data_IF_713864603278
#
_entry.id   IF_713864603278
#
_cell.length_a   1.000
_cell.length_b   1.000
_cell.length_c   1.000
_cell.angle_alpha   90.00
_cell.angle_beta   90.00
_cell.angle_gamma   90.00
#
_symmetry.space_group_name_H-M   'P 1'
#
loop_
_entity.id
_entity.type
_entity.pdbx_description
1 polymer ?
#
# COMPACT_ATOMS: atom_id res chain seq x y z
N UNK A 1 38.47 2.62 -3.51
CA UNK A 1 39.25 3.18 -2.03
C UNK A 1 40.36 1.96 -1.87
N UNK A 2 41.50 2.51 -2.28
CA UNK A 2 42.51 1.64 -2.59
C UNK A 2 43.25 1.57 -0.90
N UNK A 3 43.45 0.38 -0.43
CA UNK A 3 44.31 0.26 0.92
C UNK A 3 45.82 0.07 0.59
N UNK A 4 46.56 1.03 0.67
CA UNK A 4 47.98 0.77 0.37
C UNK A 4 48.77 0.13 1.25
N UNK A 5 49.36 -0.75 1.23
CA UNK A 5 50.39 -1.75 2.16
C UNK A 5 51.67 -0.96 2.66
N UNK A 6 51.95 -0.01 3.21
CA UNK A 6 53.24 0.49 3.29
C UNK A 6 54.10 -0.46 4.06
N UNK A 7 55.14 -1.15 3.39
CA UNK A 7 56.14 -2.19 3.90
C UNK A 7 57.05 -1.84 4.66
N UNK A 8 57.15 -1.46 5.80
CA UNK A 8 58.14 -1.02 6.73
C UNK A 8 59.21 -1.57 6.94
N UNK A 9 60.76 -1.29 5.67
CA UNK A 9 61.99 -2.35 5.95
C UNK A 9 62.52 -1.90 7.15
N UNK A 10 62.95 -2.63 7.95
CA UNK A 10 63.68 -2.90 8.85
C UNK A 10 65.31 -2.65 8.84
N UNK A 11 65.98 -1.71 9.00
CA UNK A 11 67.21 -1.56 9.09
C UNK A 11 68.03 -2.50 10.08
N UNK A 12 68.90 -3.13 9.67
CA UNK A 12 69.78 -4.23 10.26
C UNK A 12 71.11 -3.23 10.57
N UNK A 13 71.03 -2.57 12.09
CA UNK A 13 72.19 -1.99 12.62
C UNK A 13 73.13 -3.16 13.27
N UNK A 14 74.35 -2.88 13.60
CA UNK A 14 75.70 -3.78 13.60
C UNK A 14 75.28 -4.25 15.17
N UNK A 15 75.82 -5.22 15.50
CA UNK A 15 75.69 -6.11 17.18
C UNK A 15 77.09 -5.40 17.71
N UNK A 16 76.64 -4.41 18.39
CA UNK A 16 76.96 -3.92 19.76
C UNK A 16 77.57 -4.63 20.53
N UNK A 17 78.98 -4.65 21.07
CA UNK A 17 79.40 -5.06 22.02
C UNK A 17 78.90 -5.49 23.47
N UNK A 18 78.49 -6.72 23.74
CA UNK A 18 78.15 -7.03 25.14
C UNK A 18 79.10 -6.51 26.50
N UNK A 19 79.09 -5.96 26.88
CA UNK A 19 79.63 -5.60 28.13
C UNK A 19 78.67 -6.72 29.14
N UNK A 20 79.65 -6.93 30.43
CA UNK A 20 78.63 -8.07 31.45
C UNK A 20 78.35 -7.13 31.93
N UNK A 21 76.65 -6.64 31.68
CA UNK A 21 75.77 -6.34 32.70
C UNK A 21 75.32 -6.87 33.63
N UNK A 22 75.96 -6.47 35.02
CA UNK A 22 75.42 -7.43 36.07
C UNK A 22 74.22 -7.63 36.57
N UNK A 23 73.62 -9.01 36.14
CA UNK A 23 72.41 -8.78 36.09
C UNK A 23 71.79 -8.75 37.44
N UNK A 24 71.14 -7.69 37.88
CA UNK A 24 70.39 -6.82 38.80
C UNK A 24 69.01 -8.28 38.70
N UNK A 25 69.37 -9.16 40.39
CA UNK A 25 68.39 -10.13 40.45
C UNK A 25 67.61 -8.98 40.98
N UNK A 26 66.55 -8.70 40.32
CA UNK A 26 65.52 -8.23 40.82
C UNK A 26 64.25 -9.10 41.20
N UNK A 27 64.08 -8.65 42.76
CA UNK A 27 63.52 -9.78 43.92
C UNK A 27 62.15 -9.07 43.34
N UNK A 28 61.65 -10.20 42.42
CA UNK A 28 60.22 -11.00 42.71
C UNK A 28 58.59 -9.86 43.47
N UNK A 29 58.60 -8.81 42.05
CA UNK A 29 56.97 -8.08 42.14
C UNK A 29 55.93 -9.26 41.51
N UNK A 30 56.48 -10.24 40.89
CA UNK A 30 55.78 -10.93 39.89
C UNK A 30 54.56 -11.64 40.33
N UNK A 31 54.37 -11.79 41.61
CA UNK A 31 53.38 -12.73 42.08
C UNK A 31 52.09 -11.61 42.31
N UNK A 32 52.30 -10.42 42.97
CA UNK A 32 51.46 -9.15 42.83
C UNK A 32 51.51 -8.79 41.93
N UNK A 33 52.27 -8.29 40.75
CA UNK A 33 51.68 -7.97 39.37
C UNK A 33 50.73 -8.84 38.97
N UNK A 34 51.05 -10.04 38.91
CA UNK A 34 49.78 -11.34 38.57
C UNK A 34 48.80 -11.15 39.37
N UNK A 35 48.45 -11.10 40.49
CA UNK A 35 47.25 -10.78 41.17
C UNK A 35 46.83 -9.41 40.80
N UNK A 36 47.17 -8.47 40.54
CA UNK A 36 46.44 -7.37 40.00
C UNK A 36 45.94 -7.64 39.17
N UNK A 37 46.77 -8.07 37.71
CA UNK A 37 46.59 -8.30 36.22
C UNK A 37 45.43 -9.60 36.43
N UNK A 38 45.74 -10.14 37.33
CA UNK A 38 44.01 -11.05 37.37
C UNK A 38 42.72 -10.37 37.40
N UNK A 39 42.90 -9.48 38.69
CA UNK A 39 41.81 -9.02 38.80
C UNK A 39 41.38 -8.38 38.14
N UNK A 40 42.23 -7.23 37.42
CA UNK A 40 41.46 -6.30 36.48
C UNK A 40 41.04 -7.39 35.10
N UNK A 41 41.81 -8.29 35.01
CA UNK A 41 41.58 -9.07 33.90
C UNK A 41 39.76 -9.52 33.97
N UNK A 42 39.67 -10.01 34.97
CA UNK A 42 38.25 -10.60 35.81
C UNK A 42 37.23 -9.22 35.49
N UNK A 43 37.48 -8.07 36.38
CA UNK A 43 36.67 -6.61 36.15
C UNK A 43 36.16 -6.48 34.37
N UNK A 44 37.43 -6.87 33.45
CA UNK A 44 37.60 -6.41 31.90
C UNK A 44 36.48 -7.40 31.20
N UNK A 45 36.88 -8.69 31.66
CA UNK A 45 35.60 -9.71 31.42
C UNK A 45 34.36 -10.14 31.96
N UNK A 46 33.82 -9.07 33.08
CA UNK A 46 32.77 -9.05 33.67
C UNK A 46 31.94 -7.16 32.91
N UNK A 47 32.64 -6.35 32.44
CA UNK A 47 32.17 -5.57 32.12
C UNK A 47 31.80 -5.91 30.87
N UNK A 48 33.00 -6.64 29.58
CA UNK A 48 32.38 -7.35 28.62
C UNK A 48 30.68 -7.65 28.25
N UNK A 49 31.29 -8.89 29.65
CA UNK A 49 29.64 -9.53 29.43
C UNK A 49 28.08 -8.88 30.05
N UNK A 50 28.18 -8.01 30.58
CA UNK A 50 27.49 -6.72 31.23
C UNK A 50 27.27 -5.61 29.81
N UNK A 51 28.06 -5.43 29.28
CA UNK A 51 27.70 -4.71 27.79
C UNK A 51 27.59 -5.27 26.76
N UNK A 52 27.62 -6.79 26.95
CA UNK A 52 26.90 -7.50 25.76
C UNK A 52 25.56 -7.90 25.67
N UNK A 53 25.14 -8.01 27.47
CA UNK A 53 24.22 -8.36 27.79
C UNK A 53 23.00 -7.13 27.87
N UNK A 54 23.35 -6.15 27.96
CA UNK A 54 22.37 -4.70 27.74
C UNK A 54 22.20 -4.30 26.76
N UNK A 55 23.67 -4.70 25.40
CA UNK A 55 22.70 -4.13 24.11
C UNK A 55 22.27 -5.51 23.14
N UNK A 56 22.29 -6.67 24.02
CA UNK A 56 21.32 -7.69 23.49
C UNK A 56 19.91 -7.13 24.27
N UNK A 57 19.55 -7.09 25.49
CA UNK A 57 18.47 -6.30 25.67
C UNK A 57 17.99 -5.23 25.14
N UNK A 58 18.45 -4.25 24.57
CA UNK A 58 18.42 -3.17 23.79
C UNK A 58 17.82 -3.14 22.55
N UNK A 59 18.64 -4.38 21.58
CA UNK A 59 18.02 -4.53 20.71
C UNK A 59 16.42 -5.57 20.65
N UNK A 60 16.94 -6.27 21.88
CA UNK A 60 15.01 -6.72 21.72
C UNK A 60 13.94 -5.41 22.36
N UNK A 61 14.96 -5.12 23.23
CA UNK A 61 13.32 -3.70 23.50
C UNK A 61 13.09 -3.24 22.15
N UNK A 62 13.70 -3.06 21.15
CA UNK A 62 13.83 -1.89 20.07
C UNK A 62 12.90 -3.25 19.04
N UNK A 63 12.89 -4.32 19.06
CA UNK A 63 11.60 -5.29 18.43
C UNK A 63 10.90 -5.30 19.25
N UNK A 64 10.47 -5.22 20.70
CA UNK A 64 9.30 -5.46 21.60
C UNK A 64 8.46 -3.98 21.44
N UNK A 65 9.54 -2.80 21.33
CA UNK A 65 8.72 -1.39 20.66
C UNK A 65 7.99 -1.80 19.52
N UNK A 66 8.65 -1.84 18.91
CA UNK A 66 8.00 -1.90 17.34
C UNK A 66 7.00 -3.23 17.49
N UNK A 67 6.99 -4.21 18.08
CA UNK A 67 6.00 -5.14 18.17
C UNK A 67 4.68 -4.31 18.68
N UNK A 68 4.93 -3.30 19.79
CA UNK A 68 4.21 -2.64 20.95
C UNK A 68 2.95 -1.66 19.72
N UNK A 69 3.93 -1.18 19.12
CA UNK A 69 3.10 -0.25 17.99
C UNK A 69 2.29 -0.61 17.03
N UNK A 70 2.66 -1.98 16.24
CA UNK A 70 2.56 -2.69 15.15
C UNK A 70 0.94 -3.24 15.91
N UNK A 71 0.79 -3.73 17.04
CA UNK A 71 -0.23 -5.06 17.34
C UNK A 71 -1.40 -3.82 17.56
N UNK A 72 -1.19 -2.40 17.73
CA UNK A 72 -2.01 -1.39 18.21
C UNK A 72 -2.47 -1.00 16.91
N UNK A 73 -1.76 -1.08 15.57
CA UNK A 73 -2.17 -0.41 14.17
C UNK A 73 -3.56 -0.48 13.40
N UNK A 74 -4.22 0.14 12.94
CA UNK A 74 -5.06 0.31 12.00
C UNK A 74 -6.72 -0.88 13.31
N UNK A 75 -6.92 -1.10 12.52
CA UNK A 75 -7.93 -2.69 13.21
C UNK A 75 -7.86 -3.18 14.27
N UNK A 76 -6.31 -3.17 14.54
CA UNK A 76 -5.68 -4.29 15.94
C UNK A 76 -5.90 -3.94 16.71
N UNK A 77 -7.38 -3.86 18.02
CA UNK A 77 -7.34 -3.71 19.19
C UNK A 77 -5.96 -4.64 19.77
N UNK A 78 -4.82 -3.93 20.59
CA UNK A 78 -3.97 -4.69 20.69
C UNK A 78 -4.01 -6.31 21.84
N UNK A 79 -5.61 -6.32 22.17
CA UNK A 79 -5.97 -7.26 23.42
C UNK A 79 -6.03 -8.45 22.73
N UNK A 80 -5.99 -8.24 21.11
CA UNK A 80 -5.82 -9.88 19.90
C UNK A 80 -4.06 -10.58 20.06
N UNK A 81 -3.25 -9.55 20.36
CA UNK A 81 -2.48 -9.85 19.68
C UNK A 81 -1.40 -9.73 21.38
N UNK A 82 -1.63 -10.62 22.53
CA UNK A 82 -0.96 -10.62 23.53
C UNK A 82 0.51 -10.25 23.36
N UNK A 83 1.41 -10.18 24.64
CA UNK A 83 2.76 -10.32 24.93
C UNK A 83 2.93 -11.54 24.37
N UNK A 84 4.25 -11.05 23.25
CA UNK A 84 5.02 -12.48 23.12
C UNK A 84 5.71 -13.39 24.86
N UNK A 85 5.85 -14.59 24.82
CA UNK A 85 6.24 -15.58 25.76
C UNK A 85 7.42 -15.08 26.21
N UNK A 86 8.29 -14.50 25.58
CA UNK A 86 9.82 -14.28 25.08
C UNK A 86 9.84 -12.63 26.40
N UNK A 87 8.72 -12.19 26.16
CA UNK A 87 8.72 -10.58 26.80
C UNK A 87 8.33 -10.79 28.25
N UNK A 88 7.91 -11.95 28.73
CA UNK A 88 7.19 -11.87 29.91
C UNK A 88 8.27 -11.71 31.08
N UNK A 89 8.89 -11.21 31.01
CA UNK A 89 9.94 -11.11 32.00
C UNK A 89 9.08 -10.29 33.17
N UNK A 90 9.36 -10.27 34.71
CA UNK A 90 9.52 -9.46 35.73
C UNK A 90 9.39 -7.92 35.50
N UNK A 91 8.50 -6.86 35.47
CA UNK A 91 8.78 -5.89 35.23
C UNK A 91 8.62 -5.28 33.47
N UNK A 92 8.77 -6.24 33.07
CA UNK A 92 8.54 -5.73 31.34
C UNK A 92 7.48 -5.51 31.06
N UNK A 93 7.68 -4.13 30.35
CA UNK A 93 6.00 -3.77 29.71
C UNK A 93 6.30 -3.37 28.42
N UNK A 94 5.67 -3.34 27.41
CA UNK A 94 5.50 -2.89 25.57
C UNK A 94 4.14 -2.28 25.46
N UNK A 95 4.05 -1.48 24.86
CA UNK A 95 2.86 -0.91 24.52
C UNK A 95 2.88 0.47 23.53
N UNK A 96 1.82 1.33 23.41
CA UNK A 96 2.02 2.16 22.34
C UNK A 96 2.62 3.61 23.02
N UNK A 97 3.12 4.42 22.96
CA UNK A 97 2.89 5.74 23.41
C UNK A 97 1.74 6.93 22.35
N UNK A 98 1.51 7.85 23.26
CA UNK A 98 0.94 9.07 22.31
C UNK A 98 1.85 9.18 21.08
N UNK A 99 0.83 9.38 19.90
CA UNK A 99 1.67 9.59 18.76
C UNK A 99 2.19 11.12 18.74
N UNK A 100 3.40 10.67 17.63
CA UNK A 100 4.08 12.08 17.56
C UNK A 100 3.99 12.56 16.45
N UNK A 101 4.12 14.15 16.12
CA UNK A 101 3.52 14.77 14.91
C UNK A 101 4.58 14.29 14.10
N UNK A 102 4.47 14.00 12.90
CA UNK A 102 5.51 14.13 11.76
C UNK A 102 5.79 15.72 11.35
N UNK A 103 7.42 15.98 11.54
CA UNK A 103 7.99 17.03 10.90
C UNK A 103 7.48 17.55 9.64
N UNK A 104 6.88 18.22 9.37
CA UNK A 104 5.63 19.06 7.92
C UNK A 104 7.23 19.30 7.27
N UNK A 105 8.55 19.57 7.46
CA UNK A 105 9.04 19.29 6.72
C UNK A 105 10.33 18.40 6.00
N UNK A 106 9.77 17.57 6.60
CA UNK A 106 10.09 15.73 6.15
C UNK A 106 8.73 15.22 5.20
N UNK A 107 7.93 16.30 5.17
CA UNK A 107 6.92 15.51 4.23
C UNK A 107 7.55 16.17 3.08
N UNK A 108 6.94 15.82 1.88
CA UNK A 108 6.95 15.95 0.98
C UNK A 108 5.10 16.71 0.44
N UNK A 109 5.70 18.49 0.23
CA UNK A 109 4.26 18.81 0.13
C UNK A 109 3.04 18.15 -0.86
N UNK A 110 4.23 17.48 -1.77
CA UNK A 110 2.89 17.03 -3.00
C UNK A 110 1.96 16.29 -2.01
N UNK A 111 2.01 15.16 -0.80
CA UNK A 111 1.53 14.43 0.42
C UNK A 111 0.13 14.82 0.63
N UNK A 112 0.61 16.40 0.79
CA UNK A 112 -0.55 16.92 1.11
C UNK A 112 -1.70 17.75 0.06
N UNK A 113 -1.28 17.57 -1.38
CA UNK A 113 -2.13 18.21 -2.00
C UNK A 113 -3.44 17.90 -2.42
N UNK A 114 -4.26 18.78 -2.83
CA UNK A 114 -5.84 17.97 -2.84
C UNK A 114 -5.96 17.21 -3.72
N UNK A 115 -4.91 16.27 -4.35
CA UNK A 115 -5.35 14.86 -5.38
C UNK A 115 -5.25 13.70 -4.59
N UNK A 116 -4.30 13.67 -3.58
CA UNK A 116 -3.84 12.52 -2.86
C UNK A 116 -5.15 12.33 -1.37
N UNK A 117 -5.56 13.66 -1.29
CA UNK A 117 -6.67 13.50 -0.14
C UNK A 117 -7.63 13.16 -1.11
N UNK A 118 -7.84 13.14 -2.33
CA UNK A 118 -9.44 12.40 -2.56
C UNK A 118 -9.77 11.09 -1.59
N UNK A 119 -11.20 11.39 -1.10
CA UNK A 119 -11.46 10.22 -0.70
C UNK A 119 -11.13 8.97 -1.82
N UNK A 120 -11.09 7.56 -1.29
CA UNK A 120 -11.03 6.43 -2.33
C UNK A 120 -12.16 6.18 -3.26
N UNK A 121 -13.08 6.43 -2.36
CA UNK A 121 -14.43 6.35 -2.96
C UNK A 121 -14.57 7.51 -4.06
N UNK A 122 -14.72 7.74 -5.21
CA UNK A 122 -14.99 8.77 -6.75
C UNK A 122 -16.21 8.63 -5.93
N UNK A 123 -17.46 10.17 -5.70
CA UNK A 123 -18.63 10.16 -5.36
C UNK A 123 -18.83 12.05 -4.92
N UNK A 124 -19.98 11.83 -4.68
CA UNK A 124 -20.49 13.30 -3.85
C UNK A 124 -20.14 13.31 -2.25
N UNK A 125 -19.23 13.87 -2.01
CA UNK A 125 -18.70 13.95 -0.60
C UNK A 125 -20.40 14.03 0.66
N UNK A 126 -21.20 14.58 0.03
CA UNK A 126 -22.59 15.08 0.98
C UNK A 126 -23.03 13.18 1.31
N UNK A 127 -23.21 12.27 0.96
CA UNK A 127 -23.41 10.96 1.53
C UNK A 127 -22.42 10.38 2.38
N UNK A 128 -22.83 10.69 3.82
CA UNK A 128 -21.55 10.12 4.69
C UNK A 128 -22.72 8.63 5.06
N UNK A 129 -23.65 9.00 4.33
CA UNK A 129 -24.53 7.44 4.25
C UNK A 129 -24.67 7.50 2.73
N UNK A 130 -24.58 5.79 2.10
CA UNK A 130 -24.99 5.41 0.95
C UNK A 130 -26.36 4.93 1.18
N UNK A 131 -27.61 5.63 0.50
CA UNK A 131 -29.19 5.12 0.76
C UNK A 131 -29.16 3.60 -0.57
N UNK A 132 -29.30 2.61 0.14
CA UNK A 132 -29.39 1.72 -0.36
C UNK A 132 -31.04 2.11 -1.42
N UNK A 133 -30.90 1.80 -2.62
CA UNK A 133 -32.21 2.59 -3.56
C UNK A 133 -33.76 1.23 -3.26
N UNK A 134 -33.22 0.09 -3.06
CA UNK A 134 -34.09 -0.56 -2.98
C UNK A 134 -35.04 -0.49 -1.99
N UNK A 135 -34.79 -0.65 -0.65
CA UNK A 135 -34.85 -0.32 0.64
C UNK A 135 -34.61 1.32 1.32
N UNK A 136 -34.26 2.15 0.49
CA UNK A 136 -34.03 3.80 1.60
C UNK A 136 -33.61 3.51 2.87
N UNK A 137 -32.79 2.61 3.02
CA UNK A 137 -32.04 2.54 4.23
C UNK A 137 -30.60 2.93 4.03
N UNK A 138 -30.22 4.23 4.87
CA UNK A 138 -28.72 4.87 4.79
C UNK A 138 -27.80 4.07 5.78
N UNK A 139 -26.90 3.70 4.89
CA UNK A 139 -25.16 3.16 5.32
C UNK A 139 -24.39 4.05 5.54
N UNK A 140 -24.31 4.51 6.77
CA UNK A 140 -23.29 5.53 7.27
C UNK A 140 -21.93 4.65 6.74
N UNK A 141 -20.62 5.28 5.82
CA UNK A 141 -19.87 4.65 5.24
C UNK A 141 -19.08 5.04 6.76
N UNK A 142 -18.66 3.52 7.00
CA UNK A 142 -17.39 3.73 8.52
C UNK A 142 -16.65 4.25 8.38
N UNK A 143 -15.83 5.50 8.65
CA UNK A 143 -14.63 6.26 8.90
C UNK A 143 -14.32 6.06 7.12
N UNK A 144 -14.95 7.56 6.69
CA UNK A 144 -14.18 8.14 5.62
C UNK A 144 -12.23 8.01 5.85
N UNK A 145 -11.63 6.87 5.26
CA UNK A 145 -10.37 7.30 5.49
C UNK A 145 -9.42 7.03 4.33
N UNK A 146 -9.63 8.55 4.33
CA UNK A 146 -9.06 9.39 3.60
C UNK A 146 -7.49 8.76 2.86
N UNK A 147 -7.15 8.90 1.57
CA UNK A 147 -5.06 8.32 1.62
C UNK A 147 -4.74 9.73 2.07
N UNK A 148 -4.67 9.89 3.16
CA UNK A 148 -4.27 10.50 4.30
C UNK A 148 -3.01 9.70 4.74
N UNK A 149 -1.98 10.44 3.96
CA UNK A 149 -0.06 10.22 5.27
C UNK A 149 -0.65 10.65 6.40
N UNK A 150 -1.41 9.84 7.54
CA UNK A 150 -1.80 10.53 8.97
C UNK A 150 -0.06 11.39 9.36
N UNK A 151 -0.58 12.51 9.34
CA UNK A 151 0.48 13.80 10.56
C UNK A 151 1.11 13.12 11.47
N UNK A 152 1.38 12.19 12.20
CA UNK A 152 1.65 11.55 13.25
C UNK A 152 2.07 10.14 13.08
N UNK A 153 3.18 9.99 13.73
CA UNK A 153 3.66 8.54 13.73
C UNK A 153 3.11 7.61 14.98
N UNK A 154 2.67 6.55 14.90
CA UNK A 154 2.47 5.61 15.77
C UNK A 154 3.95 5.57 16.53
N UNK A 155 3.98 5.31 17.78
CA UNK A 155 5.16 5.40 18.91
C UNK A 155 4.75 3.98 19.67
N UNK A 156 5.85 3.04 18.99
CA UNK A 156 5.71 1.42 19.84
C UNK A 156 6.90 1.58 21.26
N UNK A 157 6.27 1.85 22.47
CA UNK A 157 7.39 1.46 23.44
C UNK A 157 7.77 0.43 24.23
N UNK A 158 9.00 0.04 24.50
CA UNK A 158 9.39 -1.07 25.76
C UNK A 158 9.90 -0.42 27.00
N UNK A 159 9.59 -1.35 27.90
CA UNK A 159 10.22 -0.94 29.38
C UNK A 159 10.63 -2.13 29.71
N UNK A 160 11.70 -2.07 30.50
CA UNK A 160 12.46 -3.41 30.79
C UNK A 160 13.18 -2.88 32.31
N UNK A 161 13.51 -2.95 33.13
CA UNK A 161 14.34 -3.27 34.17
C UNK A 161 14.76 -4.01 34.51
N UNK A 162 16.38 -4.79 34.66
CA UNK A 162 17.30 -6.13 34.96
C UNK A 162 18.50 -6.23 35.93
N UNK A 163 18.69 -6.58 36.70
CA UNK A 163 20.18 -6.59 37.29
C UNK A 163 21.10 -7.26 36.08
N UNK A 164 22.54 -6.41 36.54
CA UNK A 164 23.68 -7.10 35.76
C UNK A 164 23.84 -8.53 35.84
N UNK A 165 24.31 -9.36 35.43
CA UNK A 165 24.38 -11.06 35.44
C UNK A 165 25.70 -11.03 36.39
N UNK A 166 26.66 -10.53 36.63
CA UNK A 166 27.79 -10.33 37.07
C UNK A 166 28.36 -8.78 38.18
N UNK A 167 27.29 -7.92 38.46
CA UNK A 167 27.55 -7.47 38.76
C UNK A 167 26.22 -6.58 39.66
N UNK A 168 25.28 -7.28 39.80
CA UNK A 168 23.81 -7.43 40.05
C UNK A 168 23.70 -6.38 41.15
N UNK A 169 24.55 -5.67 42.33
CA UNK A 169 24.36 -4.85 43.06
C UNK A 169 25.05 -3.53 42.55
N UNK A 170 25.47 -3.25 41.47
CA UNK A 170 25.91 -1.63 41.22
C UNK A 170 25.30 -0.87 40.11
N UNK A 171 24.37 -1.31 39.91
CA UNK A 171 23.10 -0.69 39.07
C UNK A 171 22.23 -2.10 38.26
N UNK A 172 21.17 -1.75 38.14
CA UNK A 172 19.89 -2.08 37.33
C UNK A 172 20.06 -1.44 35.85
N UNK A 173 20.00 -2.04 34.50
CA UNK A 173 20.18 -1.77 33.31
C UNK A 173 18.32 -1.37 33.22
N UNK A 174 18.17 -0.06 32.54
CA UNK A 174 16.96 0.29 32.50
C UNK A 174 16.80 0.98 30.98
N UNK A 175 16.28 -0.13 30.44
CA UNK A 175 15.94 -0.85 28.89
C UNK A 175 14.16 0.24 28.10
N UNK A 176 14.40 1.50 28.16
CA UNK A 176 13.19 2.00 27.14
C UNK A 176 13.48 2.65 25.89
N UNK A 177 13.56 1.83 24.78
CA UNK A 177 13.26 2.44 23.58
C UNK A 177 12.15 2.63 23.01
N UNK A 178 12.28 3.66 22.02
CA UNK A 178 11.11 3.97 21.47
C UNK A 178 11.12 3.80 20.11
N UNK A 179 10.07 3.08 19.49
CA UNK A 179 9.84 2.78 17.57
C UNK A 179 8.77 3.44 17.43
N UNK A 180 9.43 4.53 15.89
CA UNK A 180 8.55 4.88 15.41
C UNK A 180 8.10 4.14 14.68
N UNK A 181 6.72 3.74 13.87
CA UNK A 181 6.09 3.92 13.07
C UNK A 181 4.95 4.14 12.39
N UNK A 182 5.38 4.22 10.93
CA UNK A 182 4.32 5.06 10.09
C UNK A 182 3.22 3.85 10.28
N UNK A 183 1.62 4.63 10.62
CA UNK A 183 0.26 3.90 10.19
C UNK A 183 0.02 4.38 8.82
N UNK A 184 0.53 3.59 7.70
CA UNK A 184 -0.92 3.67 6.69
C UNK A 184 -1.85 3.27 7.08
N UNK A 185 -2.82 3.69 7.42
CA UNK A 185 -3.95 3.32 7.32
C UNK A 185 -4.68 2.18 6.57
N UNK A 186 -3.65 2.63 5.22
CA UNK A 186 -3.64 1.43 4.44
C UNK A 186 -2.92 0.37 3.68
N UNK A 187 -3.68 -0.68 4.25
CA UNK A 187 -2.77 -1.98 4.05
C UNK A 187 -3.45 -2.43 2.86
N UNK A 188 -2.73 -3.45 2.25
CA UNK A 188 -2.63 -3.62 0.49
C UNK A 188 -4.03 -4.97 0.95
N UNK A 189 -3.84 -5.86 2.11
CA UNK A 189 -4.13 -7.15 2.38
C UNK A 189 -5.83 -6.02 3.14
N UNK A 190 -5.90 -5.09 3.79
CA UNK A 190 -7.21 -4.27 4.61
C UNK A 190 -8.41 -3.93 2.78
N UNK A 191 -7.22 -3.63 1.81
CA UNK A 191 -8.21 -3.10 0.22
C UNK A 191 -8.67 -4.31 -0.52
N UNK A 192 -7.88 -5.38 0.03
CA UNK A 192 -8.59 -7.07 -0.62
C UNK A 192 -10.20 -6.70 -0.34
N UNK A 193 -11.30 -6.55 -1.05
CA UNK A 193 -12.51 -6.90 -0.89
C UNK A 193 -12.49 -8.88 -0.92
N UNK A 194 -13.34 -9.15 -0.27
CA UNK A 194 -13.53 -10.45 0.17
C UNK A 194 -14.03 -11.14 -1.34
N UNK A 195 -13.23 -10.62 -2.72
CA UNK A 195 -13.75 -10.88 -4.00
C UNK A 195 -13.34 -12.49 -4.31
N UNK A 196 -14.14 -13.37 -4.53
CA UNK A 196 -14.35 -14.58 -5.25
C UNK A 196 -13.94 -13.90 -6.52
N UNK A 197 -13.20 -14.63 -7.46
CA UNK A 197 -12.96 -14.53 -9.06
C UNK A 197 -14.49 -15.56 -9.41
N UNK A 198 -14.48 -15.69 -10.59
CA UNK A 198 -15.61 -16.26 -11.63
C UNK A 198 -15.61 -18.01 -11.01
N UNK A 199 -14.50 -18.19 -10.65
CA UNK A 199 -14.78 -19.70 -10.54
C UNK A 199 -14.49 -19.83 -8.92
N UNK A 200 -14.87 -19.28 -7.93
CA UNK A 200 -15.68 -19.16 -6.60
C UNK A 200 -14.14 -18.96 -5.76
N UNK A 201 -12.66 -19.09 -6.19
CA UNK A 201 -11.27 -18.85 -5.51
C UNK A 201 -11.29 -17.25 -4.70
N UNK A 202 -11.17 -17.69 -3.63
CA UNK A 202 -10.65 -16.47 -2.78
C UNK A 202 -9.74 -15.65 -3.34
N UNK A 203 -9.36 -14.52 -4.60
CA UNK A 203 -8.61 -13.87 -4.37
C UNK A 203 -8.07 -12.82 -3.53
N UNK A 204 -8.04 -12.87 -2.51
CA UNK A 204 -7.03 -11.75 -1.54
C UNK A 204 -5.96 -11.44 -2.66
N UNK A 205 -6.23 -10.28 -2.38
CA UNK A 205 -4.64 -9.20 -2.80
C UNK A 205 -3.25 -9.91 -1.54
N UNK A 206 -2.36 -10.65 -2.40
CA UNK A 206 -1.77 -11.47 -1.66
C UNK A 206 -0.45 -10.78 -1.32
N UNK A 207 -0.32 -10.10 -2.11
CA UNK A 207 1.49 -9.74 -2.42
C UNK A 207 1.85 -7.94 -3.01
N UNK A 208 3.12 -7.69 -2.65
CA UNK A 208 2.94 -6.05 -3.10
C UNK A 208 3.18 -5.68 -4.49
N UNK A 209 3.31 -7.20 -5.19
CA UNK A 209 3.40 -6.86 -6.34
C UNK A 209 1.63 -6.73 -7.54
N UNK A 210 0.75 -7.31 -6.59
CA UNK A 210 -0.01 -7.40 -7.49
C UNK A 210 -0.85 -5.92 -7.62
N UNK A 211 -0.91 -4.85 -7.65
CA UNK A 211 -0.60 -3.33 -7.50
C UNK A 211 -0.14 -2.55 -8.26
N UNK A 212 1.29 -3.09 -8.75
CA UNK A 212 2.60 -2.07 -8.78
C UNK A 212 2.43 -1.43 -9.94
N UNK A 213 1.89 -0.02 -10.16
CA UNK A 213 2.32 0.80 -10.83
C UNK A 213 3.70 1.32 -10.34
N UNK A 214 4.67 0.67 -11.06
CA UNK A 214 6.43 1.21 -10.70
C UNK A 214 6.77 2.19 -10.24
N UNK A 215 5.11 3.91 -11.18
CA UNK A 215 5.36 4.94 -11.11
C UNK A 215 3.90 5.21 -11.74
N UNK A 216 3.80 6.07 -10.62
CA UNK A 216 2.29 7.50 -11.02
C UNK A 216 2.73 8.32 -12.29
N UNK A 217 2.41 8.55 -13.22
CA UNK A 217 2.25 8.98 -14.39
C UNK A 217 1.16 10.23 -14.04
N UNK A 218 2.00 11.57 -14.03
CA UNK A 218 0.81 12.67 -14.11
C UNK A 218 0.85 13.23 -15.73
N UNK A 219 -0.41 13.04 -16.37
CA UNK A 219 0.37 13.27 -18.16
C UNK A 219 -0.78 14.62 -18.03
N UNK A 220 -0.56 15.76 -18.07
CA UNK A 220 -1.62 16.88 -18.21
C UNK A 220 -1.89 16.76 -19.74
N UNK A 221 -3.26 16.95 -20.19
CA UNK A 221 -3.92 17.13 -21.74
C UNK A 221 -2.76 17.78 -21.96
N UNK A 222 -2.69 19.13 -21.66
CA UNK A 222 -1.63 19.97 -22.05
C UNK A 222 0.15 19.94 -22.31
N UNK A 223 0.61 18.46 -22.07
CA UNK A 223 1.76 17.80 -21.99
C UNK A 223 1.98 17.36 -23.36
N UNK A 224 0.71 16.76 -23.72
CA UNK A 224 0.35 15.78 -24.96
C UNK A 224 0.64 16.41 -26.06
N UNK A 225 1.19 16.11 -27.27
CA UNK A 225 1.64 16.31 -28.52
C UNK A 225 0.05 17.02 -29.09
N UNK A 226 -1.19 16.26 -28.88
CA UNK A 226 -1.94 15.79 -29.99
C UNK A 226 -3.04 17.03 -29.33
N UNK A 227 -3.20 17.82 -29.73
CA UNK A 227 -4.12 18.82 -28.96
C UNK A 227 -6.00 18.36 -29.20
N UNK A 228 -5.89 17.31 -29.93
CA UNK A 228 -7.18 16.48 -30.02
C UNK A 228 -7.67 16.16 -28.54
N UNK A 229 -6.43 15.16 -27.82
CA UNK A 229 -6.44 15.06 -26.29
C UNK A 229 -7.11 16.14 -25.01
N UNK A 230 -6.63 17.63 -25.66
CA UNK A 230 -7.07 18.41 -24.46
C UNK A 230 -8.34 18.83 -24.77
N UNK A 231 -9.28 18.84 -26.22
CA UNK A 231 -10.48 19.02 -26.51
C UNK A 231 -11.28 17.83 -25.81
N UNK A 232 -10.98 16.55 -26.03
CA UNK A 232 -11.21 15.60 -25.16
C UNK A 232 -11.78 15.82 -23.63
N UNK A 233 -10.39 16.37 -23.14
CA UNK A 233 -10.27 16.33 -21.75
C UNK A 233 -11.09 17.49 -21.16
N UNK A 234 -11.26 18.35 -21.78
CA UNK A 234 -12.22 19.52 -21.91
C UNK A 234 -13.62 19.04 -21.42
N UNK A 235 -13.64 18.21 -22.11
CA UNK A 235 -15.17 17.51 -22.42
C UNK A 235 -15.44 16.77 -21.81
N UNK A 236 -14.92 15.81 -21.25
CA UNK A 236 -14.61 14.91 -19.97
C UNK A 236 -14.83 16.14 -19.07
N UNK A 237 -14.15 16.78 -18.45
CA UNK A 237 -14.39 17.61 -17.49
C UNK A 237 -15.61 18.29 -17.58
N UNK A 238 -16.36 18.67 -18.37
CA UNK A 238 -17.75 19.18 -18.32
C UNK A 238 -18.67 18.30 -18.37
N UNK A 239 -18.35 17.19 -18.86
CA UNK A 239 -19.24 15.87 -18.47
C UNK A 239 -19.27 15.41 -17.12
N UNK A 240 -17.96 15.60 -16.62
CA UNK A 240 -18.00 14.80 -15.07
C UNK A 240 -18.42 16.02 -14.67
N UNK A 241 -18.59 17.35 -14.46
CA UNK A 241 -19.53 18.60 -13.90
C UNK A 241 -21.24 17.88 -13.91
N UNK A 242 -21.25 17.68 -14.93
CA UNK A 242 -22.91 17.87 -15.34
C UNK A 242 -23.26 16.46 -14.58
N UNK A 243 -22.33 15.48 -14.93
CA UNK A 243 -22.79 14.13 -13.47
C UNK A 243 -22.71 14.50 -12.09
N UNK A 244 -21.72 15.27 -11.56
CA UNK A 244 -21.81 15.67 -10.92
C UNK A 244 -23.37 16.90 -9.88
N UNK A 245 -23.55 17.36 -11.01
CA UNK A 245 -24.59 18.10 -10.60
C UNK A 245 -25.67 17.67 -10.56
N UNK A 246 -25.97 16.81 -11.11
CA UNK A 246 -27.24 15.96 -11.37
C UNK A 246 -27.43 14.08 -11.42
N UNK A 247 -27.00 13.80 -10.36
CA UNK A 247 -26.42 12.21 -10.51
C UNK A 247 -27.64 11.30 -10.95
N UNK A 248 -28.50 11.77 -10.49
CA UNK A 248 -30.28 11.10 -11.21
C UNK A 248 -30.79 11.36 -12.37
N UNK A 249 -29.71 11.73 -13.28
CA UNK A 249 -29.82 11.51 -14.73
C UNK A 249 -30.16 10.34 -14.67
N UNK A 250 -31.61 10.20 -15.85
CA UNK A 250 -31.71 9.13 -16.35
C UNK A 250 -31.44 8.56 -17.53
N UNK A 251 -30.18 9.25 -17.94
CA UNK A 251 -29.32 8.71 -19.11
C UNK A 251 -28.23 7.90 -18.20
N UNK A 252 -28.05 8.48 -16.77
CA UNK A 252 -26.49 7.56 -15.95
C UNK A 252 -27.38 5.89 -15.40
N UNK A 253 -28.34 6.29 -15.26
CA UNK A 253 -29.54 4.89 -14.58
C UNK A 253 -28.98 3.69 -15.42
N UNK A 254 -28.19 3.76 -16.44
CA UNK A 254 -28.10 2.56 -16.99
C UNK A 254 -26.69 2.08 -16.71
N UNK A 255 -25.99 2.96 -16.42
CA UNK A 255 -24.61 2.66 -15.52
C UNK A 255 -24.68 1.94 -14.31
N UNK A 256 -25.66 1.79 -13.87
CA UNK A 256 -25.95 1.45 -12.33
C UNK A 256 -26.71 0.22 -11.84
N UNK A 257 -26.79 -0.34 -13.29
CA UNK A 257 -28.01 -1.90 -13.76
C UNK A 257 -26.93 -3.37 -13.73
N UNK A 258 -25.72 -3.07 -13.08
CA UNK A 258 -25.11 -4.19 -12.74
C UNK A 258 -25.53 -5.49 -12.28
N UNK A 259 -26.63 -5.30 -11.30
CA UNK A 259 -27.26 -6.49 -11.17
C UNK A 259 -28.39 -6.89 -12.12
N UNK A 260 -29.06 -5.86 -12.81
CA UNK A 260 -30.14 -6.71 -14.30
C UNK A 260 -28.93 -7.51 -15.08
N UNK A 261 -27.57 -6.86 -15.64
CA UNK A 261 -26.84 -7.89 -16.28
C UNK A 261 -26.93 -9.23 -15.55
N UNK A 262 -26.35 -9.46 -13.88
CA UNK A 262 -26.55 -11.06 -13.41
C UNK A 262 -27.43 -11.54 -13.44
N UNK A 263 -28.81 -10.67 -13.61
CA UNK A 263 -30.09 -11.54 -13.40
C UNK A 263 -31.09 -11.91 -14.93
N UNK A 264 -29.71 -11.58 -15.62
CA UNK A 264 -29.85 -12.40 -17.21
C UNK A 264 -28.88 -13.70 -17.41
N UNK A 265 -28.15 -13.53 -16.86
CA UNK A 265 -26.79 -14.49 -16.79
C UNK A 265 -25.23 -14.25 -17.52
N UNK A 266 -25.76 -12.57 -17.61
CA UNK A 266 -24.21 -12.21 -17.58
C UNK A 266 -23.26 -12.47 -16.34
N UNK A 267 -22.89 -12.95 -16.15
CA UNK A 267 -22.02 -13.33 -14.84
C UNK A 267 -20.87 -13.55 -15.70
N UNK A 268 -19.84 -12.78 -15.20
CA UNK A 268 -19.69 -11.39 -14.42
C UNK A 268 -20.19 -10.39 -15.31
N UNK A 269 -20.99 -9.39 -14.62
CA UNK A 269 -21.65 -8.11 -15.61
C UNK A 269 -20.51 -8.02 -16.32
N UNK A 270 -20.58 -7.17 -18.29
CA UNK A 270 -19.79 -6.66 -18.29
C UNK A 270 -18.37 -5.39 -17.79
N UNK A 271 -17.77 -5.50 -17.84
CA UNK A 271 -16.77 -4.38 -17.78
C UNK A 271 -16.79 -3.29 -19.01
N UNK A 272 -16.99 -2.16 -18.25
CA UNK A 272 -17.11 -1.45 -19.62
C UNK A 272 -15.71 -0.34 -19.14
N UNK A 273 -14.60 -0.49 -18.25
CA UNK A 273 -13.75 0.31 -18.42
C UNK A 273 -12.12 0.05 -19.01
N UNK A 274 -11.97 0.73 -19.56
CA UNK A 274 -11.00 0.43 -20.52
C UNK A 274 -9.37 0.10 -20.04
N UNK A 275 -9.23 -1.06 -20.03
CA UNK A 275 -7.90 -1.36 -19.32
C UNK A 275 -6.76 -1.25 -20.12
N UNK A 276 -5.90 -1.00 -19.94
CA UNK A 276 -4.45 -0.56 -20.48
C UNK A 276 -3.50 -1.83 -19.85
N UNK A 277 -2.64 -2.52 -20.46
CA UNK A 277 -1.70 -3.94 -20.53
C UNK A 277 -0.75 -2.72 -20.45
N UNK A 278 0.33 -3.99 -19.76
CA UNK A 278 2.07 -3.81 -19.60
C UNK A 278 2.53 -2.69 -18.85
N UNK A 279 3.68 -3.19 -18.31
CA UNK A 279 4.79 -2.51 -17.35
C UNK A 279 5.27 -1.59 -18.28
N UNK A 280 5.44 -0.32 -18.78
CA UNK A 280 6.00 0.37 -18.85
C UNK A 280 6.91 1.63 -18.01
N UNK A 281 8.15 2.27 -17.48
CA UNK A 281 8.90 2.52 -17.19
C UNK A 281 9.38 4.06 -17.65
N UNK A 282 8.92 4.46 -18.77
CA UNK A 282 9.15 5.43 -19.57
C UNK A 282 8.24 6.32 -19.75
N UNK A 283 8.22 7.44 -19.47
CA UNK A 283 6.55 8.56 -19.81
C UNK A 283 6.53 8.39 -21.12
N UNK A 284 7.28 8.78 -22.07
CA UNK A 284 6.94 8.87 -23.37
C UNK A 284 6.48 7.66 -24.10
N UNK A 285 7.42 6.35 -23.42
CA UNK A 285 7.00 5.25 -23.84
C UNK A 285 5.63 4.92 -23.42
N UNK A 286 5.22 5.23 -21.83
CA UNK A 286 3.62 5.16 -21.78
C UNK A 286 2.34 6.06 -22.54
N UNK A 287 3.23 7.24 -23.10
CA UNK A 287 1.84 8.36 -23.76
C UNK A 287 2.27 7.39 -25.39
N UNK A 288 3.09 7.15 -26.03
CA UNK A 288 3.25 6.62 -27.11
C UNK A 288 2.50 4.89 -27.33
N UNK A 289 3.10 4.35 -26.36
CA UNK A 289 2.00 2.88 -26.44
C UNK A 289 1.08 2.47 -25.94
N UNK A 290 0.93 3.05 -24.76
CA UNK A 290 -0.41 2.23 -23.88
C UNK A 290 -1.60 4.05 -23.91
N UNK A 291 -1.67 4.89 -24.08
CA UNK A 291 -2.01 5.86 -23.94
C UNK A 291 -2.43 5.76 -26.19
N UNK A 292 -1.69 6.89 -26.76
CA UNK A 292 -2.00 7.41 -27.98
C UNK A 292 -1.63 6.29 -28.91
N UNK A 293 -1.28 4.87 -28.89
CA UNK A 293 -0.56 3.92 -29.58
C UNK A 293 -2.06 3.48 -30.38
N UNK A 294 -1.86 2.42 -31.19
CA UNK A 294 -2.72 1.69 -31.91
C UNK A 294 -3.19 0.63 -30.90
N UNK A 295 -4.09 0.57 -30.40
CA UNK A 295 -4.59 -0.33 -28.99
C UNK A 295 -4.23 0.31 -27.97
N UNK A 296 -3.62 1.23 -27.86
CA UNK A 296 -3.74 2.26 -26.49
C UNK A 296 -4.95 2.50 -26.02
N UNK A 297 -4.86 3.13 -24.48
CA UNK A 297 -6.25 3.83 -24.15
C UNK A 297 -7.49 4.24 -24.83
N UNK A 298 -6.72 5.52 -25.86
CA UNK A 298 -8.06 6.20 -26.48
C UNK A 298 -8.50 5.44 -27.93
N UNK A 299 -7.40 4.93 -28.63
CA UNK A 299 -8.31 3.83 -29.36
C UNK A 299 -9.02 2.94 -28.52
N UNK A 300 -8.71 1.81 -27.40
CA UNK A 300 -9.72 0.98 -26.48
C UNK A 300 -11.25 2.02 -26.28
N UNK A 301 -11.15 3.44 -25.97
CA UNK A 301 -12.13 4.04 -25.71
C UNK A 301 -13.29 4.47 -27.04
N UNK A 302 -12.44 4.73 -28.21
CA UNK A 302 -13.60 5.41 -28.92
C UNK A 302 -13.28 4.03 -30.50
N UNK A 303 -12.82 3.08 -30.29
CA UNK A 303 -12.46 2.41 -31.23
C UNK A 303 -11.25 2.39 -32.69
N UNK A 304 -10.72 1.26 -33.21
CA UNK A 304 -9.28 1.37 -33.82
C UNK A 304 -9.63 2.47 -34.94
N UNK A 305 -10.51 3.04 -35.10
CA UNK A 305 -10.85 4.30 -36.27
C UNK A 305 -11.45 5.78 -35.76
N UNK A 306 -11.27 5.85 -34.53
CA UNK A 306 -12.38 7.02 -33.71
C UNK A 306 -13.58 6.20 -34.09
N UNK A 307 -15.11 7.14 -33.72
CA UNK A 307 -16.83 6.78 -34.14
C UNK A 307 -16.96 5.50 -33.29
N UNK A 308 -16.40 5.29 -32.08
CA UNK A 308 -16.87 4.62 -30.97
C UNK A 308 -17.27 2.76 -31.54
N UNK A 309 -17.01 2.71 -32.95
CA UNK A 309 -16.58 1.13 -33.22
C UNK A 309 -15.76 -0.04 -32.88
N UNK A 310 -15.78 -0.82 -31.88
CA UNK A 310 -15.02 -1.44 -31.65
C UNK A 310 -14.49 -1.11 -29.89
N UNK A 311 -14.69 0.03 -29.56
CA UNK A 311 -14.76 0.72 -28.36
C UNK A 311 -15.74 0.67 -27.30
N UNK A 312 -15.82 1.28 -26.36
CA UNK A 312 -16.51 1.40 -24.95
C UNK A 312 -18.30 1.33 -25.51
N UNK A 313 -18.49 2.16 -26.47
CA UNK A 313 -20.05 2.89 -27.38
C UNK A 313 -20.15 1.27 -27.50
N UNK A 314 -19.43 0.57 -28.39
CA UNK A 314 -20.25 -0.69 -29.04
C UNK A 314 -20.09 -1.62 -28.14
N UNK A 315 -19.24 -1.83 -27.33
CA UNK A 315 -18.88 -2.45 -26.18
C UNK A 315 -20.53 -2.44 -25.32
N UNK A 316 -20.82 -1.28 -24.59
CA UNK A 316 -22.27 -0.99 -24.09
C UNK A 316 -23.14 -1.53 -24.75
N UNK A 317 -23.22 -1.26 -26.36
CA UNK A 317 -24.79 -1.50 -26.69
C UNK A 317 -24.58 -2.78 -27.32
N UNK A 318 -23.42 -3.37 -27.47
CA UNK A 318 -23.94 -5.05 -27.00
C UNK A 318 -24.29 -5.75 -26.18
N UNK A 319 -23.81 -5.27 -25.27
CA UNK A 319 -24.57 -5.89 -23.86
C UNK A 319 -25.63 -5.84 -23.77
N UNK A 320 -26.27 -4.43 -24.03
CA UNK A 320 -27.60 -4.15 -23.30
C UNK A 320 -27.96 -5.08 -24.88
N UNK A 321 -28.11 -4.96 -25.99
CA UNK A 321 -28.25 -6.20 -27.30
C UNK A 321 -28.41 -7.37 -26.51
N UNK A 322 -27.45 -7.87 -26.25
CA UNK A 322 -27.70 -9.39 -25.39
C UNK A 322 -28.75 -9.42 -24.26
N UNK A 323 -28.08 -8.29 -23.72
CA UNK A 323 -29.75 -8.09 -22.38
C UNK A 323 -31.10 -8.82 -22.57
N UNK A 324 -31.62 -7.73 -23.49
CA UNK A 324 -32.77 -7.62 -24.28
C UNK A 324 -33.25 -8.50 -24.99
N UNK A 325 -32.12 -9.83 -25.70
CA UNK A 325 -32.32 -10.72 -26.29
C UNK A 325 -32.95 -11.76 -25.60
N UNK A 326 -31.69 -11.79 -24.40
CA UNK A 326 -32.51 -13.10 -23.37
C UNK A 326 -33.58 -12.48 -22.84
N UNK A 327 -34.29 -11.50 -21.83
CA UNK A 327 -35.25 -10.73 -21.94
C UNK A 327 -36.22 -11.33 -22.73
N UNK A 328 -36.38 -11.17 -23.83
CA UNK A 328 -37.17 -11.69 -25.13
C UNK A 328 -36.87 -13.04 -25.21
N UNK A 329 -36.28 -13.56 -25.30
CA UNK A 329 -36.58 -15.38 -25.26
C UNK A 329 -36.68 -15.93 -24.27
N UNK A 330 -37.21 -15.62 -23.20
CA UNK A 330 -37.71 -15.58 -21.95
C UNK A 330 -39.39 -15.25 -21.50
N UNK A 331 -39.46 -14.03 -22.21
CA UNK A 331 -41.34 -13.75 -22.14
C UNK A 331 -41.74 -14.35 -23.40
N UNK A 332 -41.21 -14.76 -24.96
CA UNK A 332 -41.72 -15.93 -25.39
C UNK A 332 -41.56 -17.22 -25.34
N UNK A 333 -41.24 -17.83 -24.22
CA UNK A 333 -41.69 -19.23 -24.18
C UNK A 333 -42.84 -19.02 -22.65
N UNK A 334 -43.51 -17.86 -22.28
CA UNK A 334 -44.79 -18.23 -21.74
C UNK A 334 -45.35 -18.37 -22.95
N UNK A 335 -46.48 -19.16 -22.25
CA UNK A 335 -47.22 -19.44 -22.97
C UNK A 335 -49.11 -18.92 -22.45
N UNK A 336 -49.74 -17.83 -22.77
CA UNK A 336 -49.24 -16.83 -24.62
C UNK A 336 -48.24 -16.15 -24.38
N UNK A 337 -47.44 -16.03 -25.17
CA UNK A 337 -46.30 -14.56 -25.04
C UNK A 337 -47.04 -13.39 -24.63
N UNK A 338 -46.58 -12.46 -23.90
CA UNK A 338 -47.17 -11.11 -23.63
C UNK A 338 -46.60 -10.18 -24.77
N UNK A 339 -47.37 -9.48 -25.24
CA UNK A 339 -47.61 -8.76 -26.19
C UNK A 339 -46.90 -7.62 -25.82
N UNK A 340 -46.86 -7.26 -24.39
CA UNK A 340 -46.83 -5.64 -23.81
C UNK A 340 -45.34 -5.76 -23.19
N UNK A 341 -44.82 -7.21 -23.59
CA UNK A 341 -43.34 -7.01 -23.06
C UNK A 341 -42.56 -7.02 -23.82
N UNK A 342 -43.19 -8.32 -24.63
CA UNK A 342 -42.20 -8.74 -26.08
C UNK A 342 -41.76 -7.30 -27.07
N UNK A 343 -43.31 -6.97 -27.11
CA UNK A 343 -43.04 -5.30 -28.29
C UNK A 343 -42.34 -4.64 -27.83
N UNK A 344 -42.11 -3.80 -26.94
CA UNK A 344 -41.09 -2.46 -26.10
C UNK A 344 -39.39 -3.58 -26.39
N UNK A 345 -39.66 -4.80 -26.08
CA UNK A 345 -37.91 -5.00 -25.91
C UNK A 345 -37.73 -5.56 -27.54
N UNK A 346 -38.36 -5.54 -28.59
CA UNK A 346 -37.81 -5.98 -30.09
C UNK A 346 -37.55 -4.12 -30.14
N UNK A 347 -38.38 -3.63 -29.98
CA UNK A 347 -38.05 -1.93 -30.29
C UNK A 347 -36.78 -1.52 -29.48
N UNK A 348 -36.71 -1.63 -28.53
CA UNK A 348 -35.11 -1.60 -28.07
C UNK A 348 -34.04 -2.03 -28.46
N UNK A 349 -34.46 -2.86 -29.12
CA UNK A 349 -33.02 -3.87 -29.29
C UNK A 349 -33.05 -3.34 -30.98
N UNK A 350 -33.91 -2.65 -31.75
CA UNK A 350 -33.50 -2.32 -33.10
C UNK A 350 -33.34 -0.77 -32.81
N UNK A 351 -33.26 0.16 -32.22
CA UNK A 351 -33.17 1.23 -32.06
C UNK A 351 -31.30 1.21 -31.47
N UNK A 352 -31.21 0.06 -29.76
CA UNK A 352 -29.83 0.08 -29.96
C UNK A 352 -28.69 -0.77 -31.49
N UNK A 353 -29.68 -1.20 -32.13
CA UNK A 353 -28.92 -2.05 -33.54
C UNK A 353 -28.36 -0.79 -34.74
N UNK A 354 -29.77 -0.15 -34.45
CA UNK A 354 -29.77 1.48 -35.41
C UNK A 354 -28.76 2.31 -35.22
N UNK A 355 -28.30 2.45 -33.65
CA UNK A 355 -27.16 3.03 -33.02
C UNK A 355 -26.09 2.60 -32.90
N UNK A 356 -25.54 1.31 -33.18
CA UNK A 356 -24.43 0.53 -33.25
C UNK A 356 -24.21 0.62 -34.97
N UNK A 357 -25.01 0.93 -35.76
CA UNK A 357 -24.75 1.01 -37.33
C UNK A 357 -24.23 2.06 -37.29
N UNK A 358 -24.65 3.15 -36.55
CA UNK A 358 -23.97 4.97 -36.90
C UNK A 358 -22.80 5.15 -36.50
N UNK A 359 -21.70 3.85 -35.42
CA UNK A 359 -20.80 3.95 -34.74
C UNK A 359 -19.92 3.30 -36.11
N UNK A 360 -19.10 4.81 -36.51
CA UNK A 360 -17.95 4.64 -37.64
C UNK A 360 -16.49 3.66 -37.46
#
# INVERSE_FOLDING_TARGET
>A
MQIAFSRYRRSLGPPSSRGPSRLSRRRGLAPLELVISLFFLLLMMALIINFGTVSSWNVRGMVAARFGAWRAVGLRGGQKYPNPLNWRVDGATMGQAPSQPINPNVLNPVWNQGDLTQAALRGQPLAQFITDPNTGRQFGMGNQQYMELGNSTSIGVADLTRKLPLLPKMRQMHVQPKHPLFDPLWRFEDMAGKSVDANGYPWSMRNNGDWRLYKWYLLEASQLPDGAVQEKYGQYQMADQMIKQSPGQAALTVLDRDDEFMAWGQVPPPDFYPTVGGCEMNPQMVEMNLISGRGGLISRIEGPRGGGRGGVPDAVVSAFIRLYQQQLQMAQQQQPPDPQVTGPLQQKIQELQKFQATLF
#
